data_IF_317869789330
#
_entry.id   IF_317869789330
#
_cell.length_a   1.000
_cell.length_b   1.000
_cell.length_c   1.000
_cell.angle_alpha   90.00
_cell.angle_beta   90.00
_cell.angle_gamma   90.00
#
_symmetry.space_group_name_H-M   'P 1'
#
loop_
_entity.id
_entity.type
_entity.pdbx_description
1 polymer ?
#
# COMPACT_ATOMS: atom_id res chain seq x y z
N UNK A 1 59.61 -13.69 -75.55
CA UNK A 1 58.97 -14.16 -76.48
C UNK A 1 57.81 -14.76 -75.85
N UNK A 2 56.33 -14.60 -76.65
CA UNK A 2 55.14 -15.27 -76.63
C UNK A 2 54.45 -14.23 -75.63
N UNK A 3 53.73 -13.36 -75.99
CA UNK A 3 52.14 -13.61 -77.14
C UNK A 3 51.35 -14.08 -75.77
N UNK A 4 49.91 -14.08 -75.59
CA UNK A 4 49.13 -13.02 -76.41
C UNK A 4 47.89 -13.08 -74.97
N UNK A 5 47.37 -11.54 -74.84
CA UNK A 5 45.80 -11.16 -75.35
C UNK A 5 44.59 -12.05 -75.66
N UNK A 6 43.39 -11.66 -74.10
CA UNK A 6 41.46 -11.46 -74.63
C UNK A 6 41.33 -10.85 -73.20
N UNK A 7 40.87 -9.69 -72.89
CA UNK A 7 39.57 -9.08 -73.27
C UNK A 7 38.35 -10.13 -73.17
N UNK A 8 37.35 -9.52 -71.79
CA UNK A 8 35.97 -8.38 -72.03
C UNK A 8 35.14 -9.90 -71.08
N UNK A 9 34.11 -9.37 -70.81
CA UNK A 9 33.12 -8.37 -70.30
C UNK A 9 32.71 -8.35 -68.93
N UNK A 10 32.15 -7.60 -67.61
CA UNK A 10 31.44 -6.46 -67.29
C UNK A 10 30.04 -7.08 -66.89
N UNK A 11 29.76 -7.27 -66.07
CA UNK A 11 28.46 -6.82 -65.48
C UNK A 11 28.55 -7.11 -64.26
N UNK A 12 28.79 -6.33 -62.65
CA UNK A 12 27.95 -5.46 -62.37
C UNK A 12 26.86 -6.27 -62.03
N UNK A 13 27.11 -5.69 -59.93
CA UNK A 13 25.68 -5.71 -59.28
C UNK A 13 26.19 -7.01 -58.47
N UNK A 14 26.30 -6.83 -57.03
CA UNK A 14 25.83 -7.42 -55.68
C UNK A 14 26.99 -8.17 -55.24
N UNK A 15 27.96 -7.20 -54.75
CA UNK A 15 28.75 -7.83 -53.38
C UNK A 15 27.68 -7.97 -52.12
N UNK A 16 27.55 -8.86 -51.61
CA UNK A 16 26.89 -9.60 -50.48
C UNK A 16 27.84 -10.38 -49.96
N UNK A 17 28.49 -10.24 -48.82
CA UNK A 17 29.25 -11.55 -47.62
C UNK A 17 30.58 -12.05 -47.69
N UNK A 18 31.89 -11.42 -47.16
CA UNK A 18 31.79 -12.85 -46.82
C UNK A 18 33.18 -12.18 -45.51
N UNK A 19 32.76 -11.81 -43.80
CA UNK A 19 34.06 -12.37 -43.27
C UNK A 19 33.45 -12.39 -41.59
N UNK A 20 33.73 -13.88 -40.97
CA UNK A 20 32.84 -14.03 -40.11
C UNK A 20 33.62 -13.68 -38.95
N UNK A 21 33.78 -12.96 -37.75
CA UNK A 21 34.55 -12.58 -36.69
C UNK A 21 33.51 -12.87 -35.45
N UNK A 22 33.35 -14.11 -34.58
CA UNK A 22 33.00 -14.78 -33.35
C UNK A 22 32.83 -14.04 -32.48
N UNK A 23 32.16 -13.62 -32.35
CA UNK A 23 31.66 -13.13 -30.82
C UNK A 23 29.88 -13.96 -30.72
N UNK A 24 30.45 -14.86 -29.71
CA UNK A 24 29.54 -15.55 -28.95
C UNK A 24 28.17 -14.80 -27.95
N UNK A 25 27.51 -14.58 -29.15
CA UNK A 25 26.15 -14.32 -28.16
C UNK A 25 25.67 -15.21 -26.61
N UNK A 26 26.04 -14.01 -25.89
CA UNK A 26 25.65 -14.85 -24.69
C UNK A 26 24.18 -15.08 -24.34
N UNK A 27 23.36 -15.99 -24.00
CA UNK A 27 22.22 -15.92 -24.06
C UNK A 27 21.75 -15.27 -23.02
N UNK A 28 20.55 -14.37 -23.32
CA UNK A 28 19.52 -13.73 -22.48
C UNK A 28 19.21 -14.44 -20.88
N UNK A 29 20.00 -14.90 -19.66
CA UNK A 29 20.08 -15.34 -19.00
C UNK A 29 18.53 -15.41 -18.10
N UNK A 30 17.67 -15.93 -17.68
CA UNK A 30 16.52 -15.69 -17.27
C UNK A 30 16.99 -15.22 -15.56
N UNK A 31 16.90 -13.69 -15.58
CA UNK A 31 16.87 -13.24 -14.19
C UNK A 31 16.49 -14.08 -12.96
N UNK A 32 17.19 -14.96 -12.63
CA UNK A 32 16.96 -15.42 -10.98
C UNK A 32 17.12 -14.47 -9.84
N UNK A 33 15.82 -14.72 -8.68
CA UNK A 33 15.30 -13.65 -7.93
C UNK A 33 16.68 -13.15 -7.05
N UNK A 34 17.82 -13.13 -7.17
CA UNK A 34 18.82 -13.30 -5.69
C UNK A 34 19.75 -12.01 -5.98
N UNK A 35 19.53 -11.24 -7.24
CA UNK A 35 20.06 -10.03 -7.47
C UNK A 35 19.94 -8.87 -6.66
N UNK A 36 19.24 -9.06 -5.61
CA UNK A 36 18.36 -7.62 -4.62
C UNK A 36 20.19 -6.58 -5.23
N UNK A 37 19.89 -5.67 -6.39
CA UNK A 37 20.60 -4.42 -6.93
C UNK A 37 21.19 -3.35 -5.62
N UNK A 38 22.64 -3.65 -5.28
CA UNK A 38 23.47 -2.94 -4.44
C UNK A 38 23.54 -1.55 -5.22
N UNK A 39 22.84 -0.68 -4.59
CA UNK A 39 22.99 0.67 -4.78
C UNK A 39 22.76 1.52 -5.63
N UNK A 40 21.65 1.43 -5.42
CA UNK A 40 20.77 2.79 -6.03
C UNK A 40 20.95 4.02 -4.98
N UNK A 41 21.93 4.91 -5.41
CA UNK A 41 22.18 6.42 -4.79
C UNK A 41 21.03 6.91 -5.18
N UNK A 42 20.32 7.93 -4.61
CA UNK A 42 19.17 8.70 -4.94
C UNK A 42 20.25 10.08 -5.64
N UNK A 43 19.95 9.64 -6.71
CA UNK A 43 19.97 10.56 -7.98
C UNK A 43 18.99 11.94 -7.92
N UNK A 44 19.26 13.21 -7.20
CA UNK A 44 18.29 14.08 -6.99
C UNK A 44 17.23 14.13 -7.31
N UNK A 45 16.12 14.18 -6.05
CA UNK A 45 14.94 14.64 -6.24
C UNK A 45 14.58 15.12 -7.43
N UNK A 46 13.92 14.83 -8.66
CA UNK A 46 13.56 15.68 -9.39
C UNK A 46 12.92 17.36 -9.21
N UNK A 47 13.50 18.42 -9.44
CA UNK A 47 13.38 19.56 -9.04
C UNK A 47 11.72 19.92 -9.75
N UNK A 48 11.27 20.65 -9.05
CA UNK A 48 9.81 20.78 -8.78
C UNK A 48 9.51 21.94 -10.50
N UNK A 49 10.02 21.64 -11.82
CA UNK A 49 9.83 22.39 -12.58
C UNK A 49 9.11 21.65 -14.10
N UNK A 50 8.16 22.83 -14.53
CA UNK A 50 8.14 22.24 -15.41
C UNK A 50 8.79 22.94 -16.80
N UNK A 51 9.28 22.30 -18.41
CA UNK A 51 9.49 22.96 -19.15
C UNK A 51 8.59 23.35 -19.71
N UNK A 52 9.14 24.64 -20.61
CA UNK A 52 8.14 25.74 -21.60
C UNK A 52 8.90 25.70 -22.44
N UNK A 53 8.34 25.77 -23.93
CA UNK A 53 9.33 26.13 -25.10
C UNK A 53 7.95 26.92 -26.16
N UNK A 54 8.51 27.87 -26.85
CA UNK A 54 7.75 28.52 -27.65
C UNK A 54 8.31 29.10 -28.63
N UNK A 55 7.38 29.82 -29.72
CA UNK A 55 8.21 30.79 -30.94
C UNK A 55 7.61 31.99 -30.46
N UNK A 56 8.68 33.43 -30.42
CA UNK A 56 8.21 34.48 -30.07
C UNK A 56 8.16 34.76 -31.51
N UNK A 57 7.43 35.75 -31.90
CA UNK A 57 6.94 36.79 -33.29
C UNK A 57 7.27 37.95 -32.96
N UNK A 58 7.80 38.81 -34.05
CA UNK A 58 7.45 40.29 -33.62
C UNK A 58 7.23 40.47 -35.25
N UNK A 59 5.85 40.52 -35.01
CA UNK A 59 4.81 40.55 -36.96
C UNK A 59 5.40 38.68 -37.20
N UNK A 60 5.46 38.94 -38.88
CA UNK A 60 6.17 37.93 -39.13
C UNK A 60 7.10 37.55 -38.91
N UNK A 61 8.20 37.95 -38.25
CA UNK A 61 9.89 38.05 -38.49
C UNK A 61 10.07 37.23 -36.78
N UNK A 62 10.95 36.68 -37.11
CA UNK A 62 10.86 35.43 -35.34
C UNK A 62 12.03 36.93 -34.70
N UNK A 63 11.33 37.05 -33.35
CA UNK A 63 12.04 37.51 -32.28
C UNK A 63 13.23 37.44 -31.78
N UNK A 64 13.91 38.23 -31.74
CA UNK A 64 15.69 38.25 -31.55
C UNK A 64 16.11 38.85 -30.03
N UNK A 65 16.93 38.30 -29.01
CA UNK A 65 17.23 39.32 -27.87
C UNK A 65 16.77 38.62 -26.48
N UNK A 66 16.76 39.62 -25.50
CA UNK A 66 16.01 39.10 -24.29
C UNK A 66 15.19 39.78 -23.57
N UNK A 67 14.14 38.92 -23.25
CA UNK A 67 12.93 39.24 -22.96
C UNK A 67 12.63 38.87 -21.43
N UNK A 68 11.99 39.89 -20.79
CA UNK A 68 10.97 39.66 -19.25
C UNK A 68 9.57 38.99 -19.74
N UNK A 69 9.49 37.79 -19.16
CA UNK A 69 8.46 37.23 -19.52
C UNK A 69 7.63 36.62 -18.41
N UNK A 70 6.35 36.35 -18.37
CA UNK A 70 5.36 36.46 -16.91
C UNK A 70 4.36 35.31 -17.24
N UNK A 71 4.67 33.95 -16.51
CA UNK A 71 3.55 32.68 -17.00
C UNK A 71 2.96 32.53 -15.67
N UNK A 72 1.73 32.12 -15.69
CA UNK A 72 0.51 31.83 -15.20
C UNK A 72 -0.31 31.16 -15.40
N UNK A 73 -0.34 30.14 -14.34
CA UNK A 73 -1.15 29.21 -14.12
C UNK A 73 -2.61 29.68 -13.85
N UNK A 74 -3.39 29.01 -14.24
CA UNK A 74 -5.15 29.32 -13.91
C UNK A 74 -5.87 27.81 -13.74
N UNK A 75 -6.66 27.95 -12.87
CA UNK A 75 -7.88 27.00 -12.86
C UNK A 75 -9.01 27.13 -13.75
N UNK A 76 -9.06 27.84 -15.19
CA UNK A 76 -10.33 27.65 -15.92
C UNK A 76 -9.68 27.67 -17.28
N UNK A 77 -10.06 27.23 -18.66
CA UNK A 77 -9.67 27.41 -19.72
C UNK A 77 -10.03 28.82 -20.42
N UNK A 78 -10.50 29.88 -19.63
CA UNK A 78 -10.64 31.55 -20.06
C UNK A 78 -9.90 32.12 -19.35
N UNK A 79 -8.63 31.48 -18.74
CA UNK A 79 -7.51 32.11 -17.89
C UNK A 79 -8.04 33.66 -17.74
N UNK A 80 -9.55 33.53 -17.13
CA UNK A 80 -10.28 35.37 -16.57
C UNK A 80 -10.20 35.24 -14.78
N UNK A 81 -9.97 33.78 -14.51
CA UNK A 81 -10.01 33.74 -12.77
C UNK A 81 -8.60 34.85 -12.06
N UNK A 82 -8.68 34.39 -10.88
CA UNK A 82 -7.93 34.75 -9.68
C UNK A 82 -6.67 33.90 -10.01
N UNK A 83 -5.27 34.05 -10.91
CA UNK A 83 -4.15 33.32 -11.08
C UNK A 83 -3.81 32.39 -10.23
N UNK A 84 -3.73 31.13 -10.49
CA UNK A 84 -2.97 30.23 -8.98
C UNK A 84 -1.90 30.05 -8.78
N UNK A 85 -0.64 30.82 -9.78
CA UNK A 85 0.74 31.10 -9.84
C UNK A 85 1.06 31.93 -10.28
N UNK A 86 1.78 32.46 -10.35
CA UNK A 86 2.88 33.67 -11.55
C UNK A 86 3.80 33.50 -11.16
N UNK A 87 4.67 33.59 -12.62
CA UNK A 87 6.36 33.13 -12.25
C UNK A 87 6.62 34.07 -13.58
N UNK A 88 7.55 34.91 -12.58
CA UNK A 88 8.46 35.82 -13.75
C UNK A 88 9.61 35.42 -13.95
N UNK A 89 10.12 35.37 -15.09
CA UNK A 89 11.20 35.15 -15.69
C UNK A 89 11.54 36.08 -16.60
N UNK A 90 13.14 37.27 -15.87
CA UNK A 90 13.81 38.04 -16.00
C UNK A 90 14.73 37.61 -17.02
N UNK A 91 15.30 38.00 -18.71
CA UNK A 91 16.24 37.51 -19.16
C UNK A 91 16.20 36.38 -20.07
N UNK A 92 14.66 36.14 -20.09
CA UNK A 92 14.57 35.07 -20.69
C UNK A 92 15.68 35.41 -22.52
N UNK A 93 16.55 34.71 -22.80
CA UNK A 93 16.53 34.45 -23.89
C UNK A 93 16.07 34.07 -25.18
N UNK A 94 16.14 34.73 -26.54
CA UNK A 94 14.90 34.09 -27.69
C UNK A 94 16.05 34.48 -28.88
N UNK A 95 16.25 33.18 -29.13
CA UNK A 95 16.87 33.00 -30.86
C UNK A 95 16.36 32.74 -31.75
N UNK A 96 16.25 33.10 -32.78
CA UNK A 96 15.47 32.44 -33.90
C UNK A 96 13.94 32.45 -33.63
N UNK A 97 13.63 33.64 -32.51
CA UNK A 97 12.04 33.32 -32.29
C UNK A 97 12.30 32.25 -31.19
N UNK A 98 13.13 31.28 -30.91
CA UNK A 98 12.80 29.70 -29.96
C UNK A 98 13.51 30.46 -28.56
N UNK A 99 12.69 29.90 -27.54
CA UNK A 99 12.89 29.77 -26.06
C UNK A 99 12.61 28.86 -25.59
N UNK A 100 13.66 28.53 -24.95
CA UNK A 100 12.90 27.50 -23.57
C UNK A 100 13.73 27.64 -22.29
N UNK A 101 12.29 27.56 -21.23
CA UNK A 101 12.10 27.71 -19.58
C UNK A 101 12.15 27.08 -19.03
N UNK A 102 12.83 26.83 -18.32
CA UNK A 102 12.37 25.63 -16.83
C UNK A 102 11.38 26.76 -15.84
N UNK A 103 10.04 26.62 -15.72
CA UNK A 103 9.10 27.27 -14.73
C UNK A 103 9.06 26.36 -13.75
N UNK A 104 9.43 27.16 -12.62
CA UNK A 104 9.68 26.61 -11.08
C UNK A 104 8.25 26.61 -10.62
N UNK A 105 7.68 25.73 -10.47
CA UNK A 105 6.19 25.63 -10.08
C UNK A 105 6.05 24.63 -8.80
N UNK A 106 4.93 24.91 -8.29
CA UNK A 106 4.36 24.46 -6.74
C UNK A 106 4.01 22.66 -7.55
N UNK A 107 4.43 21.60 -6.71
CA UNK A 107 3.69 20.75 -7.02
C UNK A 107 2.47 20.76 -6.36
N UNK A 108 2.30 21.02 -5.27
CA UNK A 108 1.23 21.32 -4.53
C UNK A 108 -0.75 21.78 -5.39
N UNK A 109 -0.16 22.50 -6.56
CA UNK A 109 -0.96 22.60 -7.43
C UNK A 109 -1.40 21.80 -8.53
N UNK A 110 -0.52 20.96 -8.64
CA UNK A 110 -0.99 19.44 -9.35
C UNK A 110 -1.20 18.58 -8.90
N UNK A 111 -2.61 18.31 -8.37
CA UNK A 111 -3.40 17.12 -7.32
C UNK A 111 -4.15 16.49 -8.60
N UNK A 112 -4.24 16.74 -10.09
CA UNK A 112 -5.13 16.15 -11.31
C UNK A 112 -5.91 16.72 -11.65
N UNK A 113 -6.22 17.72 -11.11
CA UNK A 113 -7.17 18.87 -11.64
C UNK A 113 -6.41 19.44 -13.03
N UNK A 114 -7.28 19.84 -14.15
CA UNK A 114 -7.30 20.75 -15.46
C UNK A 114 -6.35 22.43 -14.60
N UNK A 115 -5.40 22.20 -15.57
CA UNK A 115 -4.54 23.43 -15.13
C UNK A 115 -4.22 24.40 -16.89
N UNK A 116 -4.52 25.36 -16.82
CA UNK A 116 -4.21 26.27 -17.82
C UNK A 116 -2.75 26.95 -17.90
N UNK A 117 -2.08 27.58 -18.93
CA UNK A 117 -1.29 28.21 -18.76
C UNK A 117 -1.47 29.28 -19.76
N UNK A 118 -1.00 31.04 -19.53
CA UNK A 118 -1.06 32.46 -20.38
C UNK A 118 0.41 32.51 -19.93
N UNK A 119 1.07 32.84 -20.99
CA UNK A 119 2.34 33.39 -20.72
C UNK A 119 2.08 35.32 -21.60
N UNK A 120 3.26 36.09 -20.71
CA UNK A 120 3.29 37.73 -20.73
C UNK A 120 4.69 37.52 -21.43
N UNK A 121 4.35 38.60 -22.61
CA UNK A 121 5.50 39.25 -22.70
C UNK A 121 5.31 41.20 -22.97
N UNK A 122 6.19 41.59 -22.58
CA UNK A 122 6.14 43.10 -21.98
C UNK A 122 4.67 43.19 -22.13
N UNK A 123 3.53 43.94 -22.73
CA UNK A 123 1.98 44.19 -22.14
C UNK A 123 1.32 43.05 -23.23
N UNK A 124 2.08 41.94 -23.94
CA UNK A 124 1.73 41.52 -24.63
C UNK A 124 1.12 40.15 -23.80
N UNK A 125 -0.48 39.20 -23.88
CA UNK A 125 -0.66 38.01 -23.72
C UNK A 125 -1.03 37.40 -24.50
N UNK A 126 -0.21 36.12 -24.43
CA UNK A 126 -0.28 35.06 -25.09
C UNK A 126 -0.90 33.85 -24.80
N UNK A 127 -1.98 33.01 -25.30
CA UNK A 127 -3.12 31.55 -25.21
C UNK A 127 -3.77 31.65 -23.84
N UNK A 128 -4.06 30.51 -23.56
CA UNK A 128 -4.51 30.04 -22.42
C UNK A 128 -4.21 28.62 -22.76
N UNK A 129 -3.40 27.79 -22.70
CA UNK A 129 -3.50 26.45 -23.07
C UNK A 129 -3.66 25.60 -21.78
N UNK A 130 -4.37 24.32 -21.95
CA UNK A 130 -4.34 22.95 -20.93
C UNK A 130 -3.42 22.58 -20.64
N UNK A 131 -2.13 22.64 -19.86
CA UNK A 131 -1.40 21.57 -19.13
C UNK A 131 -1.47 20.28 -19.11
N UNK A 132 -1.18 19.72 -20.69
CA UNK A 132 -1.43 18.02 -20.68
C UNK A 132 -0.18 17.11 -20.20
N UNK A 133 -0.80 15.98 -19.66
CA UNK A 133 -0.10 15.17 -18.87
C UNK A 133 1.09 14.43 -19.76
N UNK A 134 2.19 14.46 -19.57
CA UNK A 134 2.70 13.48 -20.43
C UNK A 134 2.55 12.36 -20.51
N UNK A 135 2.68 11.00 -20.93
CA UNK A 135 1.95 9.72 -21.21
C UNK A 135 2.79 8.67 -19.92
N UNK A 136 3.49 9.14 -19.70
CA UNK A 136 3.66 7.97 -18.62
C UNK A 136 3.31 8.64 -17.10
N UNK A 137 2.52 10.35 -17.35
CA UNK A 137 1.94 11.07 -16.24
C UNK A 137 0.46 10.28 -16.11
N UNK A 138 0.01 9.42 -16.78
CA UNK A 138 -0.94 9.33 -17.04
C UNK A 138 -1.60 8.20 -16.35
N UNK A 139 -0.77 6.90 -16.01
CA UNK A 139 -0.83 6.33 -14.69
C UNK A 139 -1.21 6.25 -13.20
N UNK A 140 -0.53 7.93 -13.23
CA UNK A 140 -1.16 8.46 -11.52
C UNK A 140 -1.93 9.49 -11.02
N UNK A 141 -2.59 9.70 -12.56
CA UNK A 141 -3.71 10.08 -11.93
C UNK A 141 -4.65 9.91 -11.37
N UNK A 142 -5.94 11.06 -11.02
CA UNK A 142 -7.04 10.63 -10.30
C UNK A 142 -7.36 9.82 -11.32
N UNK A 143 -7.97 8.54 -10.67
CA UNK A 143 -9.11 7.24 -11.57
C UNK A 143 -8.15 6.99 -12.76
N UNK A 144 -6.83 6.94 -12.40
CA UNK A 144 -5.41 5.87 -13.24
C UNK A 144 -5.96 4.51 -13.03
N UNK A 145 -5.70 3.90 -13.60
CA UNK A 145 -5.36 2.18 -13.91
C UNK A 145 -3.93 1.65 -13.73
N UNK A 146 -3.10 1.21 -12.58
CA UNK A 146 -2.21 0.39 -12.98
C UNK A 146 -2.21 -0.76 -13.52
N UNK A 147 -1.96 -1.75 -14.30
CA UNK A 147 -2.75 -2.73 -15.01
C UNK A 147 -0.96 -3.38 -14.92
N UNK A 148 -1.09 -5.16 -14.87
CA UNK A 148 0.23 -5.85 -15.41
C UNK A 148 -0.12 -6.92 -15.55
N UNK A 149 0.67 -7.56 -16.80
CA UNK A 149 0.48 -8.94 -16.46
C UNK A 149 1.94 -9.72 -16.37
N UNK A 150 1.80 -10.93 -16.67
CA UNK A 150 3.06 -11.53 -15.96
C UNK A 150 3.57 -11.58 -14.48
N UNK A 151 4.78 -11.98 -14.42
CA UNK A 151 5.20 -12.28 -12.77
C UNK A 151 5.48 -11.52 -12.19
N UNK A 152 5.56 -9.88 -12.84
CA UNK A 152 5.49 -8.71 -12.17
C UNK A 152 5.08 -8.10 -11.31
N UNK A 153 5.71 -6.95 -10.33
CA UNK A 153 5.08 -6.35 -9.49
C UNK A 153 4.17 -5.02 -10.17
N UNK A 154 2.82 -5.01 -10.24
CA UNK A 154 2.02 -3.94 -11.34
C UNK A 154 2.60 -2.55 -9.99
N UNK A 155 2.87 -2.60 -9.12
CA UNK A 155 3.51 -1.41 -8.47
C UNK A 155 4.00 -1.99 -7.42
N UNK A 156 5.69 -1.44 -7.51
CA UNK A 156 6.69 -2.16 -6.69
C UNK A 156 7.36 -0.32 -6.15
N UNK A 157 7.00 -0.13 -4.34
CA UNK A 157 7.28 0.81 -3.44
C UNK A 157 8.33 0.21 -2.35
N UNK A 158 9.59 0.80 -2.79
CA UNK A 158 11.05 0.62 -2.16
C UNK A 158 11.23 2.08 -1.58
N UNK A 159 11.18 2.34 0.07
CA UNK A 159 11.18 3.36 1.10
C UNK A 159 12.46 3.02 1.90
N UNK A 160 13.64 3.26 1.33
CA UNK A 160 15.25 3.21 2.10
C UNK A 160 14.75 4.26 3.12
N UNK A 161 14.23 5.21 3.26
CA UNK A 161 14.07 6.31 4.18
C UNK A 161 13.46 5.96 5.84
N UNK A 162 12.91 7.07 6.68
CA UNK A 162 12.57 6.29 7.66
C UNK A 162 11.02 6.73 7.51
N UNK A 163 10.40 7.16 6.39
CA UNK A 163 8.95 7.75 6.03
C UNK A 163 7.99 6.79 5.82
N UNK A 164 6.83 6.54 5.58
CA UNK A 164 5.97 6.19 5.02
C UNK A 164 6.03 5.33 3.33
N UNK A 165 5.82 4.16 3.17
CA UNK A 165 6.09 3.78 1.80
C UNK A 165 5.16 3.85 1.05
N UNK A 166 3.79 3.84 1.80
CA UNK A 166 2.61 4.18 1.24
C UNK A 166 1.39 4.72 2.59
N UNK A 167 0.95 6.08 1.57
CA UNK A 167 0.28 6.86 3.08
C UNK A 167 -1.08 6.88 2.13
N UNK A 168 -2.00 6.64 2.54
CA UNK A 168 -3.27 6.94 2.20
C UNK A 168 -4.20 7.65 3.25
N UNK A 169 -4.85 8.34 3.18
CA UNK A 169 -6.29 9.37 4.11
C UNK A 169 -7.29 9.35 3.39
N UNK A 170 -8.39 9.00 3.46
CA UNK A 170 -9.84 8.87 3.31
C UNK A 170 -10.53 9.57 4.44
N UNK A 171 -11.59 11.06 3.42
CA UNK A 171 -12.55 11.39 3.88
C UNK A 171 -13.82 10.86 3.57
N UNK A 172 -14.19 9.72 3.16
CA UNK A 172 -15.57 9.13 2.65
C UNK A 172 -16.31 9.02 4.03
N UNK A 173 -17.19 9.90 3.78
CA UNK A 173 -18.71 9.59 4.27
C UNK A 173 -19.50 8.62 4.47
N UNK A 174 -19.30 7.58 2.97
CA UNK A 174 -19.88 6.17 2.57
C UNK A 174 -19.15 5.22 3.40
N UNK A 175 -19.87 4.31 4.11
CA UNK A 175 -19.49 3.08 4.67
C UNK A 175 -19.16 1.83 3.44
N UNK A 176 -19.20 1.98 2.72
CA UNK A 176 -18.78 1.08 1.41
C UNK A 176 -17.08 1.52 0.39
N UNK A 177 -16.83 2.38 1.07
CA UNK A 177 -15.54 2.39 0.38
C UNK A 177 -14.41 2.41 1.75
N UNK A 178 -13.12 1.54 1.17
CA UNK A 178 -12.02 1.61 2.00
C UNK A 178 -10.95 2.38 1.64
N UNK A 179 -10.21 2.99 2.98
CA UNK A 179 -8.93 3.01 2.46
C UNK A 179 -8.01 2.63 1.84
N UNK A 180 -7.81 1.23 2.04
CA UNK A 180 -7.46 0.37 1.06
C UNK A 180 -8.08 -0.70 0.75
N UNK A 181 -8.84 -0.76 -0.37
CA UNK A 181 -9.74 -2.37 -0.84
C UNK A 181 -8.40 -3.18 -1.51
N UNK A 182 -7.94 -4.28 -0.75
CA UNK A 182 -7.73 -5.25 -1.80
C UNK A 182 -8.27 -6.87 -1.94
N UNK A 183 -8.23 -7.07 -2.84
CA UNK A 183 -8.72 -8.19 -3.36
C UNK A 183 -8.06 -9.65 -3.89
N UNK A 184 -8.05 -10.89 -3.48
CA UNK A 184 -7.07 -11.60 -4.18
C UNK A 184 -8.46 -12.77 -4.56
N UNK A 185 -8.63 -12.95 -6.05
CA UNK A 185 -9.58 -13.82 -6.32
C UNK A 185 -9.08 -15.24 -6.57
N UNK A 186 -7.86 -15.67 -6.43
CA UNK A 186 -6.57 -16.80 -6.29
C UNK A 186 -6.75 -17.44 -4.88
N UNK A 187 -5.86 -18.21 -4.57
CA UNK A 187 -5.87 -19.12 -3.74
C UNK A 187 -4.62 -18.44 -2.58
N UNK A 188 -4.10 -17.26 -2.40
CA UNK A 188 -2.87 -15.67 -2.71
C UNK A 188 -2.91 -15.22 -1.60
N UNK A 189 -2.47 -14.66 -0.76
CA UNK A 189 -3.06 -13.32 0.59
C UNK A 189 -3.13 -12.66 -0.35
N UNK A 190 -4.13 -11.90 0.14
CA UNK A 190 -4.87 -10.42 0.17
C UNK A 190 -4.18 -9.64 0.31
N UNK A 191 -3.68 -9.30 2.17
CA UNK A 191 -2.40 -8.46 2.31
C UNK A 191 -1.76 -9.15 3.46
N UNK A 192 -0.39 -8.78 3.05
CA UNK A 192 0.51 -9.49 3.79
C UNK A 192 2.00 -8.47 4.20
N UNK A 193 1.92 -8.36 6.12
CA UNK A 193 2.59 -7.34 6.13
C UNK A 193 3.74 -8.28 7.46
N UNK A 194 4.56 -8.03 7.00
CA UNK A 194 6.09 -8.53 8.07
C UNK A 194 6.71 -7.31 8.73
N UNK A 195 7.25 -7.16 10.02
CA UNK A 195 7.86 -6.52 10.36
C UNK A 195 9.12 -6.99 11.52
N UNK A 196 10.13 -6.83 11.03
CA UNK A 196 11.36 -7.68 11.94
C UNK A 196 11.26 -6.80 13.44
N UNK A 197 10.56 -5.47 13.53
CA UNK A 197 10.07 -5.42 15.01
C UNK A 197 9.41 -3.82 14.67
N UNK A 198 8.37 -4.30 15.96
CA UNK A 198 7.71 -3.09 16.38
C UNK A 198 6.00 -3.88 15.60
N UNK A 199 5.43 -3.31 15.32
CA UNK A 199 3.67 -3.96 14.58
C UNK A 199 3.47 -4.07 13.00
N UNK A 200 3.49 -5.73 13.07
CA UNK A 200 3.27 -5.25 11.19
C UNK A 200 1.58 -5.16 10.71
N UNK A 201 0.46 -5.19 11.71
CA UNK A 201 -0.50 -4.78 11.08
C UNK A 201 -1.41 -4.26 12.55
N UNK A 202 -2.21 -2.93 12.40
CA UNK A 202 -2.58 -2.17 13.41
C UNK A 202 -3.99 -2.03 13.16
N UNK A 203 -5.03 -2.77 13.30
CA UNK A 203 -6.51 -2.20 13.25
C UNK A 203 -6.80 -0.86 14.59
N UNK A 204 -7.74 -0.15 14.47
CA UNK A 204 -7.78 0.93 15.16
C UNK A 204 -9.39 1.66 14.80
N UNK A 205 -10.31 1.84 15.73
CA UNK A 205 -10.98 2.51 14.97
C UNK A 205 -11.67 3.55 16.50
N UNK A 206 -11.69 4.93 16.45
CA UNK A 206 -11.41 5.84 17.27
C UNK A 206 -13.03 6.15 17.48
N UNK A 207 -14.73 5.93 16.61
CA UNK A 207 -15.38 6.22 17.01
C UNK A 207 -16.57 5.12 17.66
N UNK A 208 -17.53 5.27 18.23
CA UNK A 208 -18.67 4.60 19.00
C UNK A 208 -19.07 3.47 18.00
N UNK A 209 -19.04 2.17 18.66
CA UNK A 209 -19.09 0.95 17.33
C UNK A 209 -18.01 0.52 16.50
N UNK A 210 -17.16 1.13 16.79
CA UNK A 210 -15.83 1.12 15.45
C UNK A 210 -15.33 -0.25 15.90
N UNK A 211 -14.97 -1.18 14.80
CA UNK A 211 -14.41 -2.34 14.45
C UNK A 211 -12.89 -2.23 14.77
N UNK A 212 -11.98 -2.59 15.59
CA UNK A 212 -10.47 -2.52 15.06
C UNK A 212 -10.05 -3.05 14.12
N UNK A 213 -10.41 -4.59 14.28
CA UNK A 213 -10.38 -5.69 12.95
C UNK A 213 -11.05 -6.29 13.13
N UNK A 214 -11.58 -7.00 11.81
CA UNK A 214 -12.68 -7.90 11.85
C UNK A 214 -12.13 -9.04 10.74
N UNK A 215 -11.75 -9.98 11.54
CA UNK A 215 -11.85 -11.16 10.67
C UNK A 215 -12.81 -12.03 10.53
N UNK A 216 -12.84 -12.86 9.13
CA UNK A 216 -14.11 -13.64 8.90
C UNK A 216 -13.63 -14.72 7.51
N UNK A 217 -13.94 -15.82 8.08
CA UNK A 217 -13.57 -16.87 6.89
C UNK A 217 -15.20 -17.64 6.31
N UNK A 218 -15.48 -17.59 5.07
CA UNK A 218 -16.67 -17.93 4.67
C UNK A 218 -16.43 -19.19 3.64
N UNK A 219 -17.11 -20.04 3.96
CA UNK A 219 -16.39 -21.61 3.40
C UNK A 219 -18.26 -21.85 2.92
N UNK A 220 -18.18 -21.85 1.71
CA UNK A 220 -19.77 -22.36 0.68
C UNK A 220 -19.82 -23.54 0.16
N UNK A 221 -18.75 -24.54 0.35
CA UNK A 221 -18.87 -25.93 -0.01
C UNK A 221 -19.01 -26.57 0.85
N UNK A 222 -19.82 -28.51 0.31
CA UNK A 222 -20.08 -29.06 0.85
C UNK A 222 -19.31 -30.00 1.71
N UNK A 223 -18.05 -29.61 2.05
CA UNK A 223 -16.93 -30.97 2.41
C UNK A 223 -17.12 -30.15 4.09
N UNK A 224 -16.43 -30.76 4.60
CA UNK A 224 -16.07 -30.38 6.44
C UNK A 224 -14.63 -29.80 6.04
N UNK A 225 -14.69 -28.66 5.91
CA UNK A 225 -13.29 -27.98 5.87
C UNK A 225 -13.09 -26.62 7.31
N UNK A 226 -12.04 -27.45 7.79
CA UNK A 226 -11.67 -25.92 8.74
C UNK A 226 -11.27 -24.50 8.03
N UNK A 227 -12.11 -23.44 8.82
CA UNK A 227 -12.10 -21.90 8.49
C UNK A 227 -11.58 -21.17 9.67
N UNK A 228 -10.75 -20.24 10.02
CA UNK A 228 -10.05 -19.61 10.51
C UNK A 228 -10.67 -18.16 10.63
N UNK A 229 -11.39 -17.10 11.35
CA UNK A 229 -11.73 -16.12 10.97
C UNK A 229 -10.42 -15.56 11.97
N UNK A 230 -9.42 -15.92 12.65
CA UNK A 230 -7.99 -15.19 13.39
C UNK A 230 -7.30 -16.53 13.36
N UNK A 231 -6.08 -16.47 13.33
CA UNK A 231 -5.31 -17.16 13.41
C UNK A 231 -4.05 -16.79 14.19
N UNK A 232 -3.76 -16.88 15.37
CA UNK A 232 -2.61 -16.30 16.34
C UNK A 232 -1.92 -16.89 17.10
N UNK A 233 -0.25 -16.93 16.57
CA UNK A 233 0.40 -17.77 17.58
C UNK A 233 1.90 -17.17 17.89
N UNK A 234 1.90 -17.35 19.27
CA UNK A 234 3.12 -16.39 20.02
C UNK A 234 3.85 -17.48 20.23
N UNK A 235 5.58 -17.66 19.86
CA UNK A 235 6.54 -18.31 20.03
C UNK A 235 7.96 -17.70 20.53
N UNK A 236 7.55 -17.33 21.75
CA UNK A 236 8.54 -17.23 23.18
C UNK A 236 8.00 -17.62 24.29
N UNK A 237 9.01 -17.51 24.82
CA UNK A 237 9.40 -18.10 26.01
C UNK A 237 8.18 -17.94 27.48
N UNK A 238 7.64 -16.63 26.82
CA UNK A 238 6.62 -15.79 27.65
C UNK A 238 5.76 -14.77 26.67
N UNK A 239 4.99 -15.80 25.79
CA UNK A 239 4.55 -15.11 24.35
C UNK A 239 3.45 -15.36 24.97
N UNK A 240 2.08 -14.33 24.65
CA UNK A 240 0.87 -13.85 24.66
C UNK A 240 0.53 -14.12 22.99
N UNK A 241 -0.13 -15.15 23.02
CA UNK A 241 -1.00 -14.99 21.50
C UNK A 241 -2.11 -14.43 21.14
N UNK A 242 -3.38 -14.24 22.01
CA UNK A 242 -4.04 -13.05 22.27
C UNK A 242 -4.40 -12.54 23.84
N UNK A 243 -3.95 -11.02 23.52
CA UNK A 243 -4.38 -10.16 24.55
C UNK A 243 -5.44 -9.45 24.58
N UNK A 244 -6.79 -9.32 25.31
CA UNK A 244 -7.87 -8.65 25.07
C UNK A 244 -7.74 -7.93 26.93
N UNK A 245 -8.10 -6.24 26.76
CA UNK A 245 -8.34 -5.80 28.03
C UNK A 245 -9.65 -4.52 27.62
N UNK A 246 -10.32 -4.61 28.30
CA UNK A 246 -11.74 -3.57 28.53
C UNK A 246 -10.98 -2.61 28.99
N UNK A 247 -10.78 -1.27 28.90
CA UNK A 247 -10.19 -0.33 29.80
C UNK A 247 -10.94 0.54 30.06
N UNK A 248 -12.39 0.68 30.13
CA UNK A 248 -13.02 2.06 30.41
C UNK A 248 -13.96 1.77 31.51
N UNK A 249 -13.87 3.08 32.37
CA UNK A 249 -14.42 3.19 33.66
C UNK A 249 -15.49 3.27 34.00
N UNK A 250 -16.56 3.36 33.02
CA UNK A 250 -18.14 3.68 32.81
C UNK A 250 -19.20 2.53 33.43
N UNK A 251 -20.02 2.48 33.62
CA UNK A 251 -21.24 1.65 34.07
C UNK A 251 -21.49 0.50 32.42
N UNK A 252 -21.69 -1.00 32.82
CA UNK A 252 -22.24 -1.31 31.30
C UNK A 252 -21.64 -2.87 31.53
N UNK A 253 -21.78 -3.95 30.76
CA UNK A 253 -21.89 -5.10 30.38
C UNK A 253 -20.03 -5.10 29.90
N UNK A 254 -19.09 -5.77 29.58
CA UNK A 254 -17.94 -5.90 29.01
C UNK A 254 -17.55 -7.22 29.07
N UNK A 255 -16.67 -7.26 27.59
CA UNK A 255 -16.57 -8.54 27.31
C UNK A 255 -15.30 -8.44 27.10
N UNK A 256 -14.20 -8.57 27.46
CA UNK A 256 -12.50 -9.23 26.83
C UNK A 256 -12.69 -10.01 25.90
N UNK A 257 -13.46 -10.86 26.33
CA UNK A 257 -13.54 -12.00 24.99
C UNK A 257 -15.17 -12.60 25.09
N UNK A 258 -15.63 -13.01 23.68
CA UNK A 258 -17.09 -13.29 23.71
C UNK A 258 -17.24 -14.59 22.46
N UNK A 259 -17.56 -15.78 23.41
CA UNK A 259 -17.27 -16.68 22.00
C UNK A 259 -18.70 -17.35 22.19
N UNK A 260 -19.10 -17.64 20.94
CA UNK A 260 -20.04 -18.50 20.34
C UNK A 260 -20.18 -19.28 19.81
N UNK A 261 -20.43 -20.40 19.36
CA UNK A 261 -21.04 -21.59 18.99
C UNK A 261 -22.43 -21.91 18.32
N UNK A 262 -22.86 -21.63 17.07
CA UNK A 262 -23.85 -21.79 16.56
C UNK A 262 -23.89 -23.07 15.09
N UNK A 263 -23.54 -24.34 16.03
CA UNK A 263 -23.50 -25.31 15.67
C UNK A 263 -24.60 -26.51 16.58
N UNK A 264 -25.19 -27.81 16.02
CA UNK A 264 -25.53 -28.82 16.46
C UNK A 264 -24.42 -29.59 17.36
N UNK A 265 -23.06 -29.32 17.36
CA UNK A 265 -22.01 -29.69 17.96
C UNK A 265 -20.65 -28.96 18.21
N UNK A 266 -20.02 -28.62 18.97
CA UNK A 266 -18.77 -27.53 19.33
C UNK A 266 -18.85 -26.85 20.48
N UNK A 267 -17.74 -26.49 20.53
CA UNK A 267 -16.78 -25.80 21.94
C UNK A 267 -16.29 -24.79 21.78
N UNK A 268 -16.94 -23.73 23.00
CA UNK A 268 -17.09 -22.06 22.57
C UNK A 268 -16.01 -21.98 22.75
N UNK A 269 -14.69 -22.55 24.34
CA UNK A 269 -13.76 -22.51 24.36
C UNK A 269 -12.86 -23.91 24.88
N UNK A 270 -11.93 -24.41 24.10
CA UNK A 270 -11.33 -25.19 24.22
C UNK A 270 -9.64 -24.26 24.19
N UNK A 271 -9.05 -25.08 25.52
CA UNK A 271 -8.13 -25.12 26.32
C UNK A 271 -6.92 -26.38 26.05
N UNK A 272 -5.93 -26.09 26.05
CA UNK A 272 -5.03 -27.39 25.86
C UNK A 272 -3.66 -26.99 26.40
N UNK A 273 -3.25 -27.73 27.50
CA UNK A 273 -1.79 -27.27 28.05
C UNK A 273 -1.17 -28.53 28.31
N UNK A 274 0.62 -28.40 27.40
CA UNK A 274 0.98 -29.52 27.45
C UNK A 274 2.35 -29.31 28.02
N UNK A 275 2.49 -28.76 29.47
CA UNK A 275 3.86 -28.52 30.48
C UNK A 275 4.44 -29.39 31.06
N UNK A 276 5.85 -29.45 31.12
CA UNK A 276 6.21 -30.61 32.49
C UNK A 276 5.97 -29.88 33.59
N UNK A 277 5.29 -28.77 33.82
CA UNK A 277 5.79 -27.78 34.98
C UNK A 277 3.72 -27.46 35.59
N UNK A 278 3.94 -26.94 36.74
CA UNK A 278 2.76 -26.65 36.90
C UNK A 278 1.82 -25.51 35.78
N UNK A 279 1.08 -25.78 35.62
CA UNK A 279 0.55 -25.18 34.51
C UNK A 279 -0.73 -25.13 34.32
N UNK A 280 -1.73 -24.11 34.11
CA UNK A 280 -3.12 -23.64 33.89
C UNK A 280 -3.66 -23.87 32.92
N UNK A 281 -4.71 -24.28 32.57
CA UNK A 281 -5.39 -24.40 31.11
C UNK A 281 -6.44 -23.10 31.08
N UNK A 282 -7.11 -23.11 32.00
CA UNK A 282 -8.04 -21.82 32.54
C UNK A 282 -7.81 -21.15 33.69
N UNK A 283 -7.66 -19.83 34.31
CA UNK A 283 -7.28 -19.16 35.33
C UNK A 283 -8.43 -18.04 35.13
N UNK A 284 -8.85 -18.18 36.18
CA UNK A 284 -9.97 -17.18 36.49
C UNK A 284 -9.53 -16.34 37.57
N UNK A 285 -9.28 -14.79 38.06
CA UNK A 285 -8.58 -14.17 39.13
C UNK A 285 -9.32 -12.97 38.75
N UNK A 286 -10.70 -12.41 40.09
CA UNK A 286 -10.95 -11.29 40.60
C UNK A 286 -10.39 -10.85 41.84
N UNK A 287 -9.61 -9.71 41.00
CA UNK A 287 -8.73 -8.35 42.16
C UNK A 287 -9.17 -7.12 42.27
N UNK A 288 -9.87 -6.57 42.40
CA UNK A 288 -10.12 -4.83 42.99
C UNK A 288 -11.37 -4.16 43.83
N UNK A 289 -10.87 -3.46 44.39
CA UNK A 289 -11.83 -2.55 44.98
C UNK A 289 -12.65 -3.49 46.02
N UNK A 290 -13.12 -2.55 47.12
CA UNK A 290 -14.60 -3.07 48.22
C UNK A 290 -15.53 -3.29 47.45
N UNK A 291 -16.25 -4.46 47.04
CA UNK A 291 -17.08 -3.98 46.14
C UNK A 291 -18.58 -4.02 46.39
N UNK A 292 -19.24 -3.29 46.54
CA UNK A 292 -20.37 -2.15 46.39
C UNK A 292 -21.70 -3.47 46.39
N UNK A 293 -21.58 -4.45 45.34
CA UNK A 293 -22.12 -5.52 44.90
C UNK A 293 -21.93 -6.34 44.41
N UNK A 294 -22.41 -7.41 44.16
CA UNK A 294 -22.46 -8.87 44.44
C UNK A 294 -21.44 -9.51 43.26
N UNK A 295 -20.25 -9.89 43.29
CA UNK A 295 -19.40 -10.68 42.70
C UNK A 295 -19.30 -12.05 42.36
N UNK A 296 -19.12 -12.66 41.56
CA UNK A 296 -18.96 -14.34 41.26
C UNK A 296 -17.56 -14.31 40.10
N UNK A 297 -17.25 -15.41 40.61
CA UNK A 297 -15.89 -15.94 40.09
C UNK A 297 -15.81 -17.02 38.72
N UNK A 298 -17.42 -17.76 38.44
CA UNK A 298 -17.93 -18.11 37.51
C UNK A 298 -19.01 -18.55 37.51
N UNK A 299 -19.90 -18.70 36.31
CA UNK A 299 -21.32 -18.78 36.33
C UNK A 299 -21.54 -20.16 34.65
N UNK A 300 -21.89 -21.36 35.95
CA UNK A 300 -21.85 -23.10 34.90
C UNK A 300 -23.20 -22.83 34.81
N UNK A 301 -23.85 -22.95 33.68
CA UNK A 301 -25.67 -23.43 33.71
C UNK A 301 -25.73 -24.47 32.25
N UNK A 302 -26.83 -25.36 32.85
CA UNK A 302 -26.61 -26.39 31.28
C UNK A 302 -28.37 -26.48 31.13
N UNK A 303 -28.78 -26.01 30.01
CA UNK A 303 -30.12 -26.06 29.90
C UNK A 303 -30.36 -27.45 28.71
N UNK A 304 -30.62 -29.26 29.27
CA UNK A 304 -30.66 -30.18 28.44
C UNK A 304 -31.35 -31.07 29.43
N UNK A 305 -32.34 -31.62 28.63
CA UNK A 305 -32.53 -33.35 29.43
C UNK A 305 -31.27 -34.09 29.64
N UNK A 306 -30.47 -33.90 29.55
CA UNK A 306 -29.06 -34.66 29.90
C UNK A 306 -28.06 -33.58 30.34
N UNK A 307 -28.40 -33.03 30.76
CA UNK A 307 -26.66 -31.84 30.95
C UNK A 307 -25.77 -32.02 31.90
N UNK A 308 -24.42 -31.28 31.86
CA UNK A 308 -23.46 -31.53 33.08
C UNK A 308 -22.78 -30.33 33.07
N UNK A 309 -23.54 -29.14 34.17
CA UNK A 309 -23.24 -28.15 34.05
C UNK A 309 -21.78 -27.68 34.53
N UNK A 310 -20.64 -28.81 35.28
CA UNK A 310 -19.41 -28.69 35.75
C UNK A 310 -18.97 -30.27 36.13
N UNK A 311 -17.92 -30.62 35.14
CA UNK A 311 -17.38 -32.01 35.20
C UNK A 311 -15.86 -31.65 35.67
N UNK A 312 -14.74 -32.16 36.85
CA UNK A 312 -13.71 -32.31 37.19
C UNK A 312 -13.22 -33.61 37.28
N UNK A 313 -12.13 -34.35 36.62
CA UNK A 313 -11.78 -35.32 36.43
C UNK A 313 -9.91 -35.00 36.74
N UNK A 314 -9.48 -35.45 38.09
CA UNK A 314 -8.14 -35.54 37.89
C UNK A 314 -7.36 -37.10 38.10
N UNK A 315 -6.79 -37.21 37.01
CA UNK A 315 -5.90 -38.44 36.37
C UNK A 315 -4.46 -38.37 37.40
N UNK A 316 -4.13 -38.54 38.66
CA UNK A 316 -2.96 -38.10 39.12
C UNK A 316 -2.85 -39.07 40.63
N UNK A 317 -1.66 -39.41 41.37
CA UNK A 317 -1.89 -39.99 42.63
C UNK A 317 -1.92 -39.47 43.16
N UNK A 318 -2.53 -38.00 43.61
CA UNK A 318 -2.45 -36.99 44.24
C UNK A 318 -3.11 -35.99 43.84
N UNK A 319 -4.23 -36.07 43.31
CA UNK A 319 -5.07 -35.30 42.08
C UNK A 319 -6.64 -34.80 43.05
N UNK A 320 -6.92 -33.50 42.82
CA UNK A 320 -8.43 -32.93 43.45
C UNK A 320 -9.06 -32.64 42.46
N UNK A 321 -10.25 -33.37 41.94
CA UNK A 321 -11.37 -33.22 41.46
C UNK A 321 -12.08 -31.57 41.36
N UNK A 322 -12.01 -30.87 42.56
CA UNK A 322 -12.72 -30.07 42.36
C UNK A 322 -12.40 -29.92 44.10
N UNK A 323 -12.05 -28.14 44.77
CA UNK A 323 -12.29 -27.63 45.79
C UNK A 323 -12.93 -25.97 46.21
N UNK A 324 -13.69 -26.17 47.23
CA UNK A 324 -14.30 -25.24 47.12
C UNK A 324 -14.63 -24.77 48.53
N UNK A 325 -13.75 -23.64 49.04
CA UNK A 325 -13.36 -23.04 50.17
C UNK A 325 -14.05 -21.95 50.09
N UNK A 326 -14.69 -21.36 51.45
CA UNK A 326 -15.26 -19.85 52.44
C UNK A 326 -14.02 -19.21 53.22
N UNK A 327 -13.04 -18.16 52.87
CA UNK A 327 -12.74 -17.56 54.20
C UNK A 327 -13.92 -16.93 55.00
N UNK A 328 -14.89 -17.64 55.79
CA UNK A 328 -15.83 -17.00 56.02
C UNK A 328 -15.44 -15.60 57.30
N UNK A 329 -15.54 -14.72 57.48
CA UNK A 329 -15.10 -13.40 58.79
C UNK A 329 -16.46 -13.15 58.80
#
# INVERSE_FOLDING_TARGET
>A
MKRVSMLVSVIVVLGLLLSSGSVLGQEPGTPTKDEADTGLALTAIVASKMSYQGVLKKGDSPANGTFDMTFTLYNSSTCTDPPVQTINMAGVKVENGLFTVGLEVNKGYFTGQALWLRAKVGDSLFGCQEIMPVPYALTVRPGALIFAEDNYYALFINNKGTGDGLRTYVNTTSPYYAGVYAVNNGTGTGLFGIAQGGTAVRGQANQQGGIGVYGSALYSGSDMSKTYGGYFVSNSRLGTGVYAKVGYPGSGAKYAGYFEVDSETGWGVYSTVRGQYTSWAVRGEQTGGTPTGGVGGGWFSTDSANGVGVMGQARASGGTGGYFYTDGG
#
